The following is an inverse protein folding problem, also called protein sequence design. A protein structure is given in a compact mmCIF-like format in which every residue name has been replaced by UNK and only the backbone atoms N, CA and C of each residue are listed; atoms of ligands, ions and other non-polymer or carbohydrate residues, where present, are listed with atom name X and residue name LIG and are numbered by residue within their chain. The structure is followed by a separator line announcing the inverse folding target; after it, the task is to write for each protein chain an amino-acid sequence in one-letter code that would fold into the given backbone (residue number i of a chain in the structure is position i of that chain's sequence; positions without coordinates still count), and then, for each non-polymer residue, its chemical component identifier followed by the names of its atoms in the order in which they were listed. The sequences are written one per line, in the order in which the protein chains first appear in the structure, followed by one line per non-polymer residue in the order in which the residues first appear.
data_IF_970320204565
#
_entry.id   IF_970320204565
#
_cell.length_a   1.000
_cell.length_b   1.000
_cell.length_c   1.000
_cell.angle_alpha   90.00
_cell.angle_beta   90.00
_cell.angle_gamma   90.00
#
_symmetry.space_group_name_H-M   'P 1'
#
loop_
_entity.id
_entity.type
_entity.pdbx_description
1 polymer ?
#
# COMPACT_ATOMS: atom_id res chain seq x y z
N UNK A 1 2.01 64.90 13.89
CA UNK A 1 1.61 64.09 12.83
C UNK A 1 2.98 63.05 11.77
N UNK A 2 3.70 63.04 12.01
CA UNK A 2 4.75 62.37 10.98
C UNK A 2 4.73 60.92 11.63
N UNK A 3 4.54 60.86 13.38
CA UNK A 3 4.62 59.66 13.93
C UNK A 3 3.71 58.55 13.38
N UNK A 4 2.58 58.99 13.73
CA UNK A 4 0.99 58.47 13.09
C UNK A 4 0.99 58.30 11.45
N UNK A 5 1.62 58.60 10.84
CA UNK A 5 1.40 58.84 9.12
C UNK A 5 2.55 57.36 9.12
N UNK A 6 3.22 57.65 9.92
CA UNK A 6 4.26 56.27 9.81
C UNK A 6 4.03 54.64 10.26
N UNK A 7 3.14 54.59 11.47
CA UNK A 7 2.23 53.78 12.05
C UNK A 7 1.34 53.16 11.28
N UNK A 8 0.58 54.28 10.34
CA UNK A 8 -0.16 53.75 9.56
C UNK A 8 -0.11 53.12 7.99
N UNK A 9 0.81 54.07 7.48
CA UNK A 9 1.76 53.51 6.51
C UNK A 9 2.11 51.67 7.00
N UNK A 10 2.82 51.27 8.09
CA UNK A 10 3.17 50.08 8.36
C UNK A 10 2.11 49.33 8.27
N UNK A 11 1.12 49.17 9.04
CA UNK A 11 -0.32 48.41 9.36
C UNK A 11 -0.65 48.34 7.70
N UNK A 12 -1.09 49.20 6.59
CA UNK A 12 -1.51 48.69 5.44
C UNK A 12 0.08 47.83 4.71
N UNK A 13 0.86 48.23 5.51
CA UNK A 13 1.87 47.36 4.35
C UNK A 13 1.84 46.05 5.12
N UNK A 14 1.87 45.85 6.41
CA UNK A 14 1.03 44.04 7.22
C UNK A 14 -0.10 43.71 6.47
N UNK A 15 -0.62 44.44 6.04
CA UNK A 15 -2.16 44.33 5.28
C UNK A 15 -1.61 43.41 4.03
N UNK A 16 -1.16 44.58 3.54
CA UNK A 16 -0.83 43.67 2.02
C UNK A 16 -0.34 42.55 1.94
N UNK A 17 0.80 42.03 2.89
CA UNK A 17 1.25 40.77 2.79
C UNK A 17 0.71 40.11 3.55
N UNK A 18 -0.72 40.05 4.07
CA UNK A 18 -0.97 38.79 4.40
C UNK A 18 -2.06 38.51 3.48
N UNK A 19 -2.51 39.15 2.31
CA UNK A 19 -3.27 39.70 1.34
C UNK A 19 -2.63 38.51 -0.13
N UNK A 20 -0.99 38.38 0.34
CA UNK A 20 -0.51 37.83 -0.70
C UNK A 20 -0.22 36.01 0.08
N UNK A 21 -1.23 35.45 0.70
CA UNK A 21 -0.84 34.12 1.05
C UNK A 21 -1.63 33.07 -0.15
N UNK A 22 -0.77 32.74 -0.62
CA UNK A 22 -1.50 31.42 -1.67
C UNK A 22 -2.49 30.97 -0.08
N UNK A 23 -3.91 31.06 -0.98
CA UNK A 23 -4.66 29.96 -0.76
C UNK A 23 -4.58 28.52 -0.01
N UNK A 24 -4.89 27.99 1.42
CA UNK A 24 -4.06 26.64 1.82
C UNK A 24 -4.53 25.83 0.50
N UNK A 25 -4.10 25.03 -0.26
CA UNK A 25 -3.85 24.05 -1.33
C UNK A 25 -4.04 22.63 -0.27
N UNK A 26 -5.53 22.85 -0.23
CA UNK A 26 -5.86 21.02 0.41
C UNK A 26 -5.42 20.35 -0.73
N UNK A 27 -4.98 19.37 -0.80
CA UNK A 27 -4.87 18.38 -1.46
C UNK A 27 -5.96 17.48 -1.88
N UNK A 28 -5.91 17.43 -2.93
CA UNK A 28 -7.42 16.76 -4.04
C UNK A 28 -7.13 15.25 -3.56
N UNK A 29 -8.81 14.96 -3.01
CA UNK A 29 -8.68 13.62 -2.65
C UNK A 29 -8.65 13.23 -3.65
N UNK A 30 -7.67 12.24 -3.89
CA UNK A 30 -7.22 11.29 -5.36
C UNK A 30 -7.96 9.66 -5.06
N UNK A 31 -9.18 9.61 -5.15
CA UNK A 31 -9.71 8.28 -4.75
C UNK A 31 -9.25 7.45 -5.74
N UNK A 32 -8.53 6.10 -5.25
CA UNK A 32 -8.70 4.87 -5.70
C UNK A 32 -9.80 4.27 -6.57
N UNK A 33 -9.78 4.21 -7.54
CA UNK A 33 -10.83 3.73 -8.97
C UNK A 33 -11.43 2.51 -8.58
N UNK A 34 -12.71 2.28 -8.82
CA UNK A 34 -13.67 1.70 -8.27
C UNK A 34 -13.25 0.38 -9.28
N UNK A 35 -12.43 -0.33 -10.45
CA UNK A 35 -11.90 -0.67 -11.39
C UNK A 35 -10.74 -1.44 -10.47
N UNK A 36 -9.75 -0.28 -9.47
CA UNK A 36 -8.82 -0.97 -9.00
C UNK A 36 -9.25 -2.12 -7.21
N UNK A 37 -10.11 -0.93 -7.20
CA UNK A 37 -11.28 -1.90 -5.72
C UNK A 37 -11.70 -3.69 -6.24
N UNK A 38 -12.26 -3.69 -7.72
CA UNK A 38 -12.78 -4.44 -7.79
C UNK A 38 -11.76 -5.85 -8.43
N UNK A 39 -11.18 -5.04 -8.71
CA UNK A 39 -9.71 -6.30 -8.89
C UNK A 39 -8.62 -6.77 -8.06
N UNK A 40 -9.01 -5.97 -7.13
CA UNK A 40 -8.42 -6.35 -5.38
C UNK A 40 -9.27 -7.42 -5.40
N UNK A 41 -10.58 -7.00 -4.94
CA UNK A 41 -11.24 -8.25 -4.09
C UNK A 41 -11.90 -9.44 -5.38
N UNK A 42 -11.28 -9.37 -6.67
CA UNK A 42 -11.47 -10.82 -7.09
C UNK A 42 -10.27 -11.44 -7.22
N UNK A 43 -8.89 -11.00 -6.74
CA UNK A 43 -7.96 -11.10 -6.15
C UNK A 43 -7.88 -12.32 -4.84
N UNK A 44 -8.61 -11.37 -3.78
CA UNK A 44 -8.35 -12.08 -2.46
C UNK A 44 -9.78 -13.19 -2.48
N UNK A 45 -10.64 -13.02 -3.34
CA UNK A 45 -11.63 -14.14 -3.99
C UNK A 45 -10.36 -15.85 -4.02
N UNK A 46 -9.77 -15.26 -5.27
CA UNK A 46 -9.30 -16.16 -6.14
C UNK A 46 -7.95 -16.97 -4.91
N UNK A 47 -7.45 -16.00 -4.15
CA UNK A 47 -6.33 -16.23 -3.40
C UNK A 47 -7.08 -17.29 -2.22
N UNK A 48 -8.34 -16.48 -1.57
CA UNK A 48 -9.07 -17.41 -0.48
C UNK A 48 -9.32 -18.99 -1.16
N UNK A 49 -9.62 -19.15 -2.00
CA UNK A 49 -9.80 -20.69 -2.63
C UNK A 49 -8.52 -20.99 -2.81
N UNK A 50 -7.61 -20.59 -3.85
CA UNK A 50 -7.07 -21.33 -3.49
C UNK A 50 -5.53 -21.59 -2.54
N UNK A 51 -5.51 -20.92 -1.31
CA UNK A 51 -4.93 -21.03 -0.39
C UNK A 51 -5.50 -22.43 0.44
N UNK A 52 -6.72 -23.12 0.24
CA UNK A 52 -7.46 -24.08 0.51
C UNK A 52 -6.31 -25.51 0.45
N UNK A 53 -5.83 -25.48 -0.62
CA UNK A 53 -4.74 -26.32 -1.27
C UNK A 53 -3.60 -26.39 -1.07
N UNK A 54 -3.29 -25.40 -0.75
CA UNK A 54 -1.47 -24.81 -0.44
C UNK A 54 -1.52 -25.20 1.05
N UNK A 55 0.06 -25.94 0.66
CA UNK A 55 0.43 -26.62 1.80
C UNK A 55 2.20 -26.24 2.38
N UNK A 56 2.67 -25.81 3.67
CA UNK A 56 3.43 -25.56 4.12
C UNK A 56 4.37 -26.89 4.04
N UNK A 57 5.47 -27.15 3.56
CA UNK A 57 6.40 -28.30 3.25
C UNK A 57 7.96 -27.93 4.31
N UNK A 58 8.42 -28.88 5.09
CA UNK A 58 9.54 -28.66 5.82
C UNK A 58 10.38 -30.06 5.72
N UNK A 59 11.81 -30.02 5.39
CA UNK A 59 12.49 -31.07 4.52
C UNK A 59 13.33 -30.84 4.79
N UNK A 60 13.76 -31.21 6.26
CA UNK A 60 14.81 -31.09 6.46
C UNK A 60 15.21 -29.66 7.08
N UNK A 61 16.29 -29.17 8.43
CA UNK A 61 16.06 -28.08 9.23
C UNK A 61 16.49 -27.20 8.40
N UNK A 62 16.95 -27.00 6.96
CA UNK A 62 17.71 -25.81 6.65
C UNK A 62 16.86 -25.35 5.50
N UNK A 63 15.53 -25.26 5.22
CA UNK A 63 14.77 -25.13 4.10
C UNK A 63 13.26 -25.65 4.46
N UNK A 64 12.46 -24.20 3.96
CA UNK A 64 10.87 -24.30 3.95
C UNK A 64 10.49 -23.58 2.48
N UNK A 65 9.58 -24.70 1.84
CA UNK A 65 8.87 -24.62 0.79
C UNK A 65 7.14 -24.26 0.84
N UNK A 66 6.65 -24.48 -0.21
CA UNK A 66 5.15 -24.27 -0.58
C UNK A 66 5.06 -25.70 -1.65
N UNK A 67 3.94 -26.03 -1.09
CA UNK A 67 3.66 -27.30 -2.10
C UNK A 67 1.77 -27.34 -2.00
N UNK A 68 1.43 -27.69 -3.01
CA UNK A 68 -0.44 -28.01 -3.24
C UNK A 68 -0.76 -29.71 -3.46
N UNK A 69 -1.72 -29.89 -2.96
CA UNK A 69 -2.63 -30.68 -2.66
C UNK A 69 -3.11 -30.68 -4.02
N UNK A 70 -3.01 -31.96 -4.44
CA UNK A 70 -3.65 -32.34 -6.05
C UNK A 70 -4.57 -33.42 -6.35
N UNK A 71 -5.01 -34.18 -4.78
CA UNK A 71 -5.89 -35.10 -4.85
C UNK A 71 -5.93 -35.35 -3.52
N UNK A 72 -7.59 -35.64 -3.17
CA UNK A 72 -8.38 -36.54 -1.96
C UNK A 72 -7.44 -37.27 -0.88
N UNK A 73 -6.78 -38.38 -1.66
CA UNK A 73 -5.68 -39.24 -0.96
C UNK A 73 -4.31 -38.70 -0.19
N UNK A 74 -4.11 -37.05 -0.59
CA UNK A 74 -2.91 -36.53 0.26
C UNK A 74 -1.55 -36.23 -0.71
N UNK A 75 -1.84 -36.63 -1.64
CA UNK A 75 -0.87 -36.11 -2.73
C UNK A 75 -0.48 -34.79 -2.66
N UNK A 76 0.54 -34.28 -2.48
CA UNK A 76 1.01 -32.86 -2.48
C UNK A 76 2.21 -32.28 -4.27
N UNK A 77 2.12 -31.42 -4.43
CA UNK A 77 3.29 -31.18 -5.80
C UNK A 77 3.97 -30.51 -5.20
N UNK A 78 4.91 -30.54 -5.38
CA UNK A 78 6.19 -29.36 -4.95
C UNK A 78 7.44 -29.57 -5.87
N UNK A 79 8.07 -28.01 -5.96
CA UNK A 79 9.32 -28.12 -6.33
C UNK A 79 10.95 -28.89 -5.65
N UNK A 80 11.51 -29.91 -6.13
CA UNK A 80 12.26 -31.12 -6.49
C UNK A 80 13.05 -30.83 -4.94
N UNK A 81 13.78 -29.04 -5.14
CA UNK A 81 14.72 -28.38 -4.34
C UNK A 81 14.14 -28.11 -3.10
N UNK A 82 12.54 -28.23 -2.77
CA UNK A 82 11.84 -27.96 -1.27
C UNK A 82 12.31 -29.01 -0.43
N UNK A 83 12.60 -30.26 -1.21
CA UNK A 83 12.79 -31.06 -0.23
C UNK A 83 14.03 -31.78 -0.42
N UNK A 84 14.67 -31.65 -1.29
CA UNK A 84 16.37 -32.17 -1.31
C UNK A 84 17.04 -30.92 -1.75
N UNK A 85 17.90 -30.12 -1.27
CA UNK A 85 18.88 -29.14 -1.19
C UNK A 85 19.92 -29.60 -2.74
N UNK A 86 20.20 -28.67 -3.38
CA UNK A 86 21.25 -29.15 -4.45
C UNK A 86 22.46 -29.25 -4.35
N UNK A 87 22.72 -28.82 -3.06
CA UNK A 87 24.40 -29.00 -2.25
C UNK A 87 24.82 -29.50 -1.15
#
# INVERSE_FOLDING_TARGET
MTLFLFTARVWLLCAAVNAWQPLPVFAEENPVSAAVLAAQQQRVAAIRQASMAAVSIFAGGQGVGSGVLVSSDGFALTNFHVVQPAG
#
